data_IF_058750378726
#
_entry.id   IF_058750378726
#
_cell.length_a   1.000
_cell.length_b   1.000
_cell.length_c   1.000
_cell.angle_alpha   90.00
_cell.angle_beta   90.00
_cell.angle_gamma   90.00
#
_symmetry.space_group_name_H-M   'P 1'
#
loop_
_entity.id
_entity.type
_entity.pdbx_description
1 polymer ?
#
# COMPACT_ATOMS: atom_id res chain seq x y z
N UNK A 1 -8.02 6.61 -17.87
CA UNK A 1 -8.59 6.80 -16.42
C UNK A 1 -7.69 7.26 -15.24
N UNK A 2 -7.84 8.42 -14.63
CA UNK A 2 -7.02 8.44 -13.78
C UNK A 2 -7.52 7.54 -12.08
N UNK A 3 -6.41 7.22 -11.96
CA UNK A 3 -6.03 6.00 -11.09
C UNK A 3 -5.01 6.42 -10.03
N UNK A 4 -5.95 5.80 -8.68
CA UNK A 4 -5.16 5.43 -7.42
C UNK A 4 -4.78 3.88 -7.07
N UNK A 5 -3.59 3.48 -6.50
CA UNK A 5 -2.90 2.95 -6.32
C UNK A 5 -3.64 2.98 -4.52
N UNK A 6 -4.18 1.85 -4.45
CA UNK A 6 -4.64 0.96 -2.86
C UNK A 6 -3.23 0.29 -2.17
N UNK A 7 -1.93 0.52 -1.80
CA UNK A 7 -1.06 -0.59 -1.25
C UNK A 7 -1.48 -1.17 0.24
N UNK A 8 -2.45 -1.90 0.18
CA UNK A 8 -2.76 -3.04 1.12
C UNK A 8 -2.76 -4.22 1.33
N UNK A 9 -3.70 -4.81 2.41
CA UNK A 9 -4.19 -6.10 2.87
C UNK A 9 -5.62 -6.11 2.19
N UNK A 10 -6.01 -6.95 1.36
CA UNK A 10 -6.96 -6.85 0.81
C UNK A 10 -8.27 -8.19 0.83
N UNK A 11 -9.48 -8.47 0.77
CA UNK A 11 -10.09 -9.62 0.52
C UNK A 11 -9.30 -10.60 -0.30
N UNK A 12 -9.25 -11.85 -0.65
CA UNK A 12 -9.96 -13.00 0.34
C UNK A 12 -8.82 -12.79 2.15
N UNK A 13 -8.25 -12.66 2.19
CA UNK A 13 -7.09 -12.10 4.05
C UNK A 13 -8.38 -11.53 4.57
N UNK A 14 -8.23 -12.70 5.58
CA UNK A 14 -9.39 -12.16 6.88
C UNK A 14 -8.36 -11.21 7.90
N UNK A 15 -8.62 -9.79 7.71
CA UNK A 15 -7.64 -9.00 8.78
C UNK A 15 -8.51 -7.51 8.61
N UNK A 16 -8.88 -6.57 9.65
CA UNK A 16 -8.86 -5.58 9.98
C UNK A 16 -8.85 -4.60 9.31
N UNK A 17 -7.79 -4.44 8.73
CA UNK A 17 -6.73 -3.61 7.63
C UNK A 17 -7.59 -3.89 5.62
N UNK A 18 -7.33 -5.41 5.50
CA UNK A 18 -8.16 -5.60 4.75
C UNK A 18 -9.99 -5.05 3.96
N UNK A 19 -10.51 -5.25 5.28
CA UNK A 19 -11.92 -5.31 5.13
C UNK A 19 -11.98 -3.45 5.56
N UNK A 20 -11.40 -2.86 6.45
CA UNK A 20 -11.11 -1.49 6.14
C UNK A 20 -10.56 -0.59 4.77
N UNK A 21 -10.16 -1.21 3.96
CA UNK A 21 -9.82 -0.82 2.51
C UNK A 21 -10.56 -1.02 1.72
N UNK A 22 -11.16 -2.12 1.97
CA UNK A 22 -12.38 -2.66 0.84
C UNK A 22 -13.70 -1.65 1.47
N UNK A 23 -13.85 -0.96 2.53
CA UNK A 23 -15.28 -0.47 2.81
C UNK A 23 -14.28 1.10 2.79
N UNK A 24 -13.44 1.39 2.32
CA UNK A 24 -13.06 2.81 2.14
C UNK A 24 -13.24 2.98 0.75
N UNK A 25 -12.77 2.08 -0.03
CA UNK A 25 -12.63 2.08 -1.44
C UNK A 25 -14.18 1.99 -1.93
N UNK A 26 -15.05 1.07 -1.48
CA UNK A 26 -16.23 1.37 -1.99
C UNK A 26 -17.11 2.56 -1.01
N UNK A 27 -16.82 3.35 -0.37
CA UNK A 27 -17.41 4.85 0.30
C UNK A 27 -17.02 5.96 -0.62
N UNK A 28 -16.06 5.73 -0.97
CA UNK A 28 -15.30 6.47 -1.77
C UNK A 28 -15.74 6.44 -3.35
N UNK A 29 -15.98 5.47 -4.41
CA UNK A 29 -16.53 5.23 -5.05
C UNK A 29 -18.57 5.35 -5.30
N UNK A 30 -18.47 5.09 -4.17
CA UNK A 30 -20.20 5.28 -4.16
C UNK A 30 -20.54 6.77 -3.82
N UNK A 31 -19.32 8.08 -3.65
CA UNK A 31 -19.36 9.25 -3.47
C UNK A 31 -19.22 9.45 -4.88
N UNK A 32 -18.36 9.47 -5.31
CA UNK A 32 -17.36 10.27 -6.17
C UNK A 32 -17.79 9.51 -7.48
N UNK A 33 -18.60 8.28 -7.91
CA UNK A 33 -18.70 7.20 -9.01
C UNK A 33 -17.32 7.28 -9.91
N UNK A 34 -17.05 7.27 -10.95
CA UNK A 34 -16.19 7.15 -12.00
C UNK A 34 -15.65 8.15 -12.22
N UNK A 35 -15.39 8.89 -11.81
CA UNK A 35 -14.47 10.66 -11.90
C UNK A 35 -12.58 9.76 -11.88
N UNK A 36 -12.78 8.63 -11.13
CA UNK A 36 -11.45 7.98 -11.06
C UNK A 36 -11.16 6.44 -10.61
N UNK A 37 -10.40 5.47 -10.72
CA UNK A 37 -10.48 4.39 -10.62
C UNK A 37 -9.59 4.12 -9.68
N UNK A 38 -9.62 3.23 -7.93
CA UNK A 38 -8.85 2.54 -7.28
C UNK A 38 -8.95 1.43 -7.75
N UNK A 39 -7.13 1.01 -7.25
CA UNK A 39 -6.83 -0.60 -7.68
C UNK A 39 -6.27 -0.64 -7.21
N UNK A 40 -6.18 -2.33 -6.72
CA UNK A 40 -5.22 -2.48 -5.32
C UNK A 40 -3.67 -2.99 -5.94
N UNK A 41 -3.16 -2.75 -4.96
CA UNK A 41 -1.63 -3.32 -4.67
C UNK A 41 -1.68 -4.25 -3.64
N UNK A 42 -1.79 -5.36 -3.89
CA UNK A 42 -1.81 -6.39 -2.51
C UNK A 42 -0.84 -6.79 -1.83
N UNK A 43 -0.57 -6.45 -0.65
CA UNK A 43 0.51 -6.81 0.37
C UNK A 43 0.36 -8.10 0.93
N UNK A 44 1.32 -8.85 0.57
CA UNK A 44 1.49 -10.25 0.67
C UNK A 44 2.94 -10.24 1.41
N UNK A 45 3.06 -11.46 1.73
CA UNK A 45 4.26 -12.04 2.56
C UNK A 45 4.50 -13.65 1.86
N UNK A 46 5.45 -14.43 2.36
CA UNK A 46 5.60 -15.65 2.23
C UNK A 46 4.89 -16.86 2.53
N UNK A 47 4.38 -16.38 4.20
CA UNK A 47 2.69 -16.66 4.33
C UNK A 47 1.41 -16.69 4.11
N UNK A 48 1.31 -15.52 3.22
CA UNK A 48 -0.07 -15.39 3.08
C UNK A 48 -0.28 -14.69 1.82
N UNK A 49 -0.06 -15.77 0.90
CA UNK A 49 0.00 -15.59 -0.82
C UNK A 49 -1.54 -15.38 -0.89
N UNK A 50 -2.02 -14.61 -1.71
CA UNK A 50 -3.47 -14.65 -2.07
C UNK A 50 -3.82 -15.03 -3.99
N UNK A 51 -5.22 -15.71 -4.10
CA UNK A 51 -5.23 -15.41 -5.62
C UNK A 51 -6.05 -14.29 -6.10
N UNK A 52 -5.76 -13.36 -6.83
CA UNK A 52 -5.61 -12.20 -7.30
C UNK A 52 -7.77 -11.97 -7.29
N UNK A 53 -7.73 -11.02 -7.33
CA UNK A 53 -9.43 -10.56 -7.66
C UNK A 53 -9.45 -9.58 -8.59
N UNK A 54 -10.52 -9.06 -9.14
CA UNK A 54 -10.45 -8.85 -10.22
C UNK A 54 -10.30 -6.89 -10.11
N UNK A 55 -10.10 -6.95 -8.92
CA UNK A 55 -9.76 -5.25 -8.36
C UNK A 55 -7.91 -4.99 -8.48
N UNK A 56 -7.55 -6.69 -8.34
CA UNK A 56 -6.05 -6.48 -7.98
C UNK A 56 -5.47 -6.07 -9.39
N UNK A 57 -4.42 -4.95 -9.23
CA UNK A 57 -3.49 -4.85 -10.32
C UNK A 57 -2.37 -4.85 -10.21
N UNK A 58 -1.69 -4.64 -9.08
CA UNK A 58 -0.27 -5.32 -8.49
C UNK A 58 -0.24 -6.16 -7.33
N UNK A 59 0.82 -6.52 -6.83
CA UNK A 59 1.17 -7.40 -5.91
C UNK A 59 2.36 -6.99 -5.61
N UNK A 60 2.60 -6.76 -4.31
CA UNK A 60 3.73 -6.58 -3.11
C UNK A 60 4.27 -7.38 -2.01
N UNK A 61 5.34 -8.05 -2.59
CA UNK A 61 5.48 -9.18 -1.98
C UNK A 61 6.67 -8.57 -1.01
N UNK A 62 6.12 -8.73 0.15
CA UNK A 62 7.36 -7.90 1.08
C UNK A 62 8.29 -8.91 2.00
N UNK A 63 8.29 -10.10 1.38
CA UNK A 63 9.17 -10.67 1.98
C UNK A 63 10.78 -10.85 0.38
N UNK A 64 10.26 -10.01 -0.49
CA UNK A 64 11.30 -9.74 -1.65
C UNK A 64 11.43 -8.44 -1.67
N UNK A 65 13.16 -8.14 -1.31
CA UNK A 65 13.41 -6.77 -1.81
C UNK A 65 13.49 -6.54 -2.75
N UNK A 66 13.30 -6.85 -4.03
CA UNK A 66 13.51 -6.57 -5.15
C UNK A 66 11.84 -6.19 -5.70
N UNK A 67 11.00 -6.63 -5.22
CA UNK A 67 9.64 -6.66 -5.20
C UNK A 67 9.15 -5.25 -4.99
N UNK A 68 10.07 -4.31 -4.06
CA UNK A 68 9.85 -2.66 -3.71
C UNK A 68 10.17 -2.31 -5.30
N UNK A 69 11.09 -2.11 -5.43
CA UNK A 69 11.97 -1.37 -6.57
C UNK A 69 11.20 -2.00 -8.21
N UNK A 70 10.72 -2.86 -8.50
CA UNK A 70 9.80 -3.01 -9.23
C UNK A 70 8.87 -2.53 -9.65
N UNK A 71 7.81 -2.40 -8.27
CA UNK A 71 6.65 -1.79 -7.74
C UNK A 71 6.90 -0.54 -8.02
N UNK A 72 7.81 0.10 -7.36
CA UNK A 72 8.26 1.78 -7.71
C UNK A 72 8.05 2.08 -9.11
N UNK A 73 8.94 1.17 -9.85
CA UNK A 73 9.48 1.77 -10.85
C UNK A 73 7.69 1.56 -12.10
N UNK A 74 7.03 0.39 -11.89
CA UNK A 74 6.22 0.01 -12.54
C UNK A 74 4.78 1.29 -12.06
N UNK A 75 4.80 1.44 -10.95
CA UNK A 75 4.04 3.23 -10.89
C UNK A 75 4.51 4.04 -11.03
N UNK A 76 5.76 4.73 -10.94
CA UNK A 76 6.17 5.84 -11.91
C UNK A 76 6.12 5.44 -13.49
N UNK A 77 6.21 4.68 -14.00
CA UNK A 77 6.27 4.38 -15.65
C UNK A 77 4.72 4.14 -16.11
N UNK A 78 4.00 4.30 -15.15
CA UNK A 78 2.31 4.02 -15.22
C UNK A 78 1.79 5.29 -15.38
N UNK A 79 1.48 6.15 -16.33
CA UNK A 79 0.38 7.79 -16.67
C UNK A 79 -0.58 7.89 -16.08
N UNK A 80 -1.05 6.63 -16.26
CA UNK A 80 -2.49 6.60 -15.35
C UNK A 80 -2.37 6.49 -14.23
N UNK A 81 -1.45 6.12 -13.35
CA UNK A 81 -1.54 6.51 -11.63
C UNK A 81 -1.02 8.30 -11.47
N UNK A 82 -2.21 8.58 -10.82
CA UNK A 82 -2.02 10.00 -10.13
C UNK A 82 -1.49 10.00 -8.72
N UNK A 83 -1.68 8.67 -7.77
CA UNK A 83 -1.77 9.20 -5.93
C UNK A 83 -1.27 7.50 -6.32
N UNK A 84 -0.51 7.29 -5.08
CA UNK A 84 -0.45 6.10 -4.41
C UNK A 84 -1.21 6.08 -2.74
N UNK A 85 -1.89 5.37 -2.21
CA UNK A 85 -2.52 5.53 -1.16
C UNK A 85 -1.67 4.29 -0.41
N UNK A 86 -1.14 3.88 0.67
CA UNK A 86 -0.39 2.93 1.39
C UNK A 86 -1.03 3.13 3.06
N UNK A 87 -1.57 1.81 2.95
CA UNK A 87 -2.34 1.16 4.79
C UNK A 87 -1.16 0.88 5.00
N UNK A 88 -0.77 1.68 6.19
CA UNK A 88 0.65 1.03 6.93
C UNK A 88 0.20 0.62 8.16
N UNK A 89 0.70 -1.00 8.62
CA UNK A 89 1.03 -1.06 10.48
C UNK A 89 2.49 -1.66 9.81
N UNK A 90 3.30 -1.21 10.88
CA UNK A 90 4.18 -1.29 11.23
C UNK A 90 5.26 -3.30 11.13
N UNK A 91 3.99 -4.28 11.02
CA UNK A 91 4.12 -5.13 10.88
C UNK A 91 4.36 -5.51 9.18
N UNK A 92 3.36 -5.32 8.62
CA UNK A 92 3.17 -5.53 7.31
C UNK A 92 4.81 -5.22 6.38
N UNK A 93 5.64 -4.30 6.61
CA UNK A 93 6.90 -3.95 5.80
C UNK A 93 8.04 -4.52 6.81
N UNK A 94 8.33 -5.01 8.20
CA UNK A 94 9.03 -5.04 9.30
C UNK A 94 9.89 -5.76 8.56
N UNK A 95 9.79 -7.23 7.70
CA UNK A 95 10.98 -7.53 7.06
C UNK A 95 12.40 -7.00 6.01
N UNK A 96 11.16 -5.76 5.50
CA UNK A 96 11.89 -5.08 4.21
C UNK A 96 11.92 -3.62 4.69
N UNK A 97 11.49 -3.02 5.58
CA UNK A 97 11.53 -1.33 6.17
C UNK A 97 12.24 -0.30 5.66
N UNK A 98 13.78 -0.70 5.07
CA UNK A 98 14.60 -0.17 3.96
C UNK A 98 14.29 0.14 2.93
N UNK A 99 13.86 -1.18 2.62
CA UNK A 99 13.60 -0.76 1.19
C UNK A 99 12.05 -0.37 1.17
N UNK A 100 10.43 -0.59 1.98
CA UNK A 100 9.68 0.18 1.64
C UNK A 100 10.05 1.64 2.08
N UNK A 101 10.79 2.12 2.49
CA UNK A 101 11.54 3.51 3.05
C UNK A 101 12.20 4.27 1.72
N UNK A 102 12.75 3.43 1.10
CA UNK A 102 13.18 3.51 -0.45
C UNK A 102 12.41 3.34 -1.43
N UNK A 103 11.36 2.65 -1.57
CA UNK A 103 9.92 2.92 -2.13
C UNK A 103 9.41 4.25 -1.97
N UNK A 104 9.53 4.68 -0.82
CA UNK A 104 8.31 5.67 -0.54
C UNK A 104 9.11 6.76 -0.98
N UNK A 105 10.39 7.00 -0.93
CA UNK A 105 11.13 8.26 -1.33
C UNK A 105 11.36 8.14 -2.95
N UNK A 106 11.25 7.37 -3.75
CA UNK A 106 11.71 7.06 -5.66
C UNK A 106 10.23 7.03 -5.59
N UNK A 107 9.11 7.39 -5.37
CA UNK A 107 7.67 7.23 -6.22
C UNK A 107 7.54 8.99 -6.60
N UNK A 108 7.70 9.13 -7.47
CA UNK A 108 7.12 9.94 -8.13
C UNK A 108 5.96 10.95 -8.21
N UNK A 109 5.01 9.93 -7.63
CA UNK A 109 3.47 9.97 -7.62
C UNK A 109 3.07 10.38 -5.79
N UNK A 110 2.73 11.64 -6.35
CA UNK A 110 2.07 11.88 -4.32
C UNK A 110 1.28 10.62 -3.70
N UNK A 111 1.88 10.37 -2.67
CA UNK A 111 1.41 9.55 -1.56
C UNK A 111 1.01 9.74 -0.32
N UNK A 112 -0.39 9.15 -0.04
CA UNK A 112 -0.79 9.26 1.00
C UNK A 112 -0.66 8.54 1.99
N UNK A 113 -0.37 8.35 3.16
CA UNK A 113 0.30 6.98 4.40
C UNK A 113 -0.81 7.50 5.21
N UNK A 114 -1.99 5.81 5.32
CA UNK A 114 -2.27 6.15 6.42
C UNK A 114 -1.90 4.59 7.67
N UNK A 115 -1.76 5.24 9.17
CA UNK A 115 -0.80 4.54 9.92
C UNK A 115 -1.87 4.15 10.77
N UNK A 116 -2.63 2.85 10.93
CA UNK A 116 -3.93 1.87 11.65
C UNK A 116 -3.21 1.89 12.60
N UNK A 117 -1.51 1.73 12.97
CA UNK A 117 -1.13 1.64 14.29
C UNK A 117 -0.05 2.86 14.88
N UNK A 118 -0.30 4.13 15.66
CA UNK A 118 0.33 4.70 16.36
C UNK A 118 0.88 4.69 17.65
N UNK A 119 2.12 4.18 18.01
CA UNK A 119 2.37 3.94 19.61
C UNK A 119 2.40 5.69 20.11
N UNK A 120 1.75 5.39 21.32
CA UNK A 120 2.06 6.55 22.15
C UNK A 120 3.45 6.69 22.59
N UNK A 121 3.91 5.83 22.80
CA UNK A 121 5.31 5.97 23.34
C UNK A 121 6.49 5.43 22.28
N UNK A 122 6.93 5.99 21.10
CA UNK A 122 7.44 4.85 19.70
C UNK A 122 8.93 4.52 20.98
N UNK A 123 9.88 3.44 20.28
CA UNK A 123 11.02 3.40 20.76
C UNK A 123 11.83 4.49 19.68
N UNK A 124 12.91 4.92 19.87
CA UNK A 124 13.88 5.97 19.27
C UNK A 124 14.06 5.40 17.75
N UNK A 125 14.11 4.23 17.57
CA UNK A 125 13.93 3.85 16.27
C UNK A 125 12.49 3.44 15.52
N UNK A 126 11.70 3.45 16.17
CA UNK A 126 10.36 3.91 15.20
C UNK A 126 10.15 5.17 15.26
N UNK A 127 10.23 6.02 16.02
CA UNK A 127 9.98 7.50 15.84
C UNK A 127 10.92 7.85 14.92
N UNK A 128 12.41 7.54 14.77
CA UNK A 128 13.57 7.47 13.56
C UNK A 128 12.87 7.14 11.92
N UNK A 129 12.21 6.19 12.32
CA UNK A 129 11.78 5.47 11.21
C UNK A 129 10.40 6.10 10.50
N UNK A 130 9.37 6.88 11.24
CA UNK A 130 8.04 7.53 10.76
C UNK A 130 8.45 8.80 10.52
N UNK A 131 9.86 9.57 10.59
CA UNK A 131 10.06 10.81 10.19
C UNK A 131 10.75 10.56 8.98
N UNK A 132 11.24 9.74 8.81
CA UNK A 132 11.39 8.93 6.84
C UNK A 132 10.61 8.84 6.14
N UNK A 133 9.21 8.64 6.40
CA UNK A 133 7.93 8.33 5.68
C UNK A 133 7.13 9.70 5.01
#
# INVERSE_FOLDING_TARGET
MRKIICITTYPPRECGIATFAQDLIRAILSKFGESYSIKICAVESDTEKQTCTEDVEYVLDTSDISAYATLTRQLNENSEVKMVLVQHEFGLYAAQEEAFLQMLQQLLKPVILVFHTVLAQPSPALYRSVGRM
#
